data_IF_487832850644
#
_entry.id   IF_487832850644
#
_cell.length_a   1.000
_cell.length_b   1.000
_cell.length_c   1.000
_cell.angle_alpha   90.00
_cell.angle_beta   90.00
_cell.angle_gamma   90.00
#
_symmetry.space_group_name_H-M   'P 1'
#
loop_
_entity.id
_entity.type
_entity.pdbx_description
1 polymer ?
#
# COMPACT_ATOMS: atom_id res chain seq x y z
N UNK A 1 16.91 3.73 7.01
CA UNK A 1 17.83 3.26 8.12
C UNK A 1 18.83 2.27 6.84
N UNK A 2 18.11 1.82 5.44
CA UNK A 2 18.83 0.74 4.82
C UNK A 2 20.46 0.70 4.86
N UNK A 3 20.91 2.07 4.21
CA UNK A 3 22.05 2.63 3.85
C UNK A 3 23.03 2.51 5.00
N UNK A 4 23.04 2.75 6.23
CA UNK A 4 23.78 2.84 7.55
C UNK A 4 24.60 1.69 7.93
N UNK A 5 25.89 1.96 8.13
CA UNK A 5 26.58 0.70 9.04
C UNK A 5 26.14 0.66 10.15
N UNK A 6 26.46 -0.69 10.76
CA UNK A 6 25.97 -1.39 12.11
C UNK A 6 25.38 -0.35 13.49
N UNK A 7 24.70 -0.19 14.09
CA UNK A 7 24.10 0.05 14.95
C UNK A 7 25.09 -0.23 16.06
N UNK A 8 25.02 0.82 17.18
CA UNK A 8 25.69 0.86 18.49
C UNK A 8 24.16 0.09 19.20
N UNK A 9 24.38 -0.51 20.64
CA UNK A 9 23.27 -1.16 21.35
C UNK A 9 22.55 0.21 21.90
N UNK A 10 23.39 1.39 21.80
CA UNK A 10 22.52 2.79 22.63
C UNK A 10 21.73 2.93 21.50
N UNK A 11 22.49 3.27 20.21
CA UNK A 11 21.50 3.62 19.24
C UNK A 11 20.23 2.64 18.89
N UNK A 12 20.15 1.40 18.90
CA UNK A 12 18.98 0.95 18.96
C UNK A 12 18.30 0.68 20.17
N UNK A 13 18.68 0.88 20.92
CA UNK A 13 17.60 1.27 22.31
C UNK A 13 16.58 2.46 22.14
N UNK A 14 17.21 3.67 21.69
CA UNK A 14 16.84 4.93 21.16
C UNK A 14 15.62 4.53 20.07
N UNK A 15 16.02 3.46 19.16
CA UNK A 15 15.05 3.14 18.05
C UNK A 15 13.84 2.36 18.59
N UNK A 16 14.26 1.37 19.57
CA UNK A 16 13.17 0.77 20.41
C UNK A 16 12.20 1.78 21.12
N UNK A 17 13.04 2.85 21.76
CA UNK A 17 12.12 3.94 22.74
C UNK A 17 11.32 4.46 21.46
N UNK A 18 11.55 4.94 20.96
CA UNK A 18 10.48 5.64 19.57
C UNK A 18 9.55 4.97 19.06
N UNK A 19 10.00 3.71 18.80
CA UNK A 19 8.87 2.89 17.80
C UNK A 19 7.87 1.88 18.47
N UNK A 20 8.19 1.43 19.69
CA UNK A 20 7.67 0.83 20.73
C UNK A 20 6.03 1.28 21.16
N UNK A 21 6.27 2.66 21.60
CA UNK A 21 5.21 3.30 21.92
C UNK A 21 4.14 3.74 20.33
N UNK A 22 4.67 3.87 19.59
CA UNK A 22 4.15 3.77 18.09
C UNK A 22 3.40 2.83 17.99
N UNK A 23 4.08 1.76 18.09
CA UNK A 23 3.05 0.08 18.06
C UNK A 23 2.24 -0.05 19.23
N UNK A 24 2.58 0.53 20.37
CA UNK A 24 1.09 0.36 21.00
C UNK A 24 -0.13 0.71 20.96
N UNK A 25 -0.05 2.43 20.00
CA UNK A 25 -0.79 2.89 20.11
C UNK A 25 -2.03 2.56 18.66
N UNK A 26 -0.81 1.98 17.73
CA UNK A 26 -1.77 1.41 16.74
C UNK A 26 -2.23 -0.13 16.92
N UNK A 27 -1.49 -0.53 17.48
CA UNK A 27 -2.16 -2.04 18.29
C UNK A 27 -3.53 -1.81 19.23
N UNK A 28 -3.70 -0.55 20.00
CA UNK A 28 -4.67 -0.14 20.92
C UNK A 28 -5.81 0.18 19.89
N UNK A 29 -5.68 0.49 19.05
CA UNK A 29 -6.35 1.51 17.58
C UNK A 29 -6.66 -0.49 16.62
N UNK A 30 -6.40 -1.46 17.05
CA UNK A 30 -7.03 -2.43 16.54
C UNK A 30 -6.49 -2.88 15.12
N UNK A 31 -4.98 -2.16 15.19
CA UNK A 31 -4.27 -2.14 14.19
C UNK A 31 -3.15 -2.58 14.05
N UNK A 32 -2.83 -3.27 13.07
CA UNK A 32 -1.45 -3.74 13.01
C UNK A 32 -0.87 -3.60 11.58
N UNK A 33 0.87 -3.03 12.10
CA UNK A 33 1.54 -2.51 10.70
C UNK A 33 1.96 -3.43 9.53
N UNK A 34 2.55 -4.63 9.86
CA UNK A 34 2.57 -5.70 9.12
C UNK A 34 3.83 -5.82 8.07
N UNK A 35 4.82 -4.35 7.93
CA UNK A 35 5.78 -3.99 7.09
C UNK A 35 6.84 -3.48 7.97
N UNK A 36 7.31 -3.90 8.64
CA UNK A 36 8.21 -3.07 9.89
C UNK A 36 9.72 -3.87 8.97
N UNK A 37 10.74 -2.71 8.93
CA UNK A 37 11.67 -3.27 8.25
C UNK A 37 12.77 -2.17 8.10
N UNK A 38 13.96 -1.92 7.81
CA UNK A 38 14.93 -0.41 8.32
C UNK A 38 14.06 0.03 7.18
N UNK A 39 13.84 0.05 5.89
CA UNK A 39 13.34 0.77 4.86
C UNK A 39 12.35 1.62 5.35
N UNK A 40 11.41 1.38 6.16
CA UNK A 40 10.25 2.21 6.80
C UNK A 40 10.67 2.57 8.17
N UNK A 41 11.56 2.13 8.13
CA UNK A 41 12.23 3.58 9.84
C UNK A 41 12.93 4.69 9.00
N UNK A 42 12.60 5.73 9.34
CA UNK A 42 13.50 7.53 8.86
C UNK A 42 14.34 7.60 10.53
N UNK A 43 15.46 8.41 10.53
CA UNK A 43 16.18 9.06 11.51
C UNK A 43 16.09 10.16 10.58
N UNK A 44 15.89 11.30 11.34
CA UNK A 44 15.98 12.52 11.05
C UNK A 44 17.23 13.23 10.90
N UNK A 45 17.71 14.42 10.99
CA UNK A 45 18.75 14.89 11.29
C UNK A 45 19.36 15.53 13.40
N UNK A 46 17.76 15.46 13.92
CA UNK A 46 18.62 15.77 15.13
C UNK A 46 18.31 14.07 15.28
N UNK A 47 18.28 13.42 14.83
CA UNK A 47 18.49 11.93 15.44
C UNK A 47 17.17 10.89 15.85
N UNK A 48 15.88 11.84 15.37
CA UNK A 48 14.84 11.19 16.34
C UNK A 48 14.31 9.98 14.81
N UNK A 49 13.92 8.98 15.19
CA UNK A 49 13.48 7.88 14.66
C UNK A 49 11.47 7.83 14.36
N UNK A 50 11.21 7.32 13.24
CA UNK A 50 9.65 7.17 12.70
C UNK A 50 9.59 6.25 12.02
N UNK A 51 7.98 5.62 12.28
CA UNK A 51 8.09 4.71 11.16
C UNK A 51 7.14 5.64 10.62
N UNK A 52 7.33 4.71 9.35
CA UNK A 52 6.50 5.07 7.70
C UNK A 52 5.81 3.89 7.26
N UNK A 53 5.38 4.28 6.38
CA UNK A 53 4.07 3.89 5.47
C UNK A 53 3.16 2.67 6.21
N UNK A 54 2.23 3.36 6.49
CA UNK A 54 0.94 2.58 7.50
C UNK A 54 0.27 1.77 6.22
N UNK A 55 0.53 2.04 5.07
CA UNK A 55 -0.21 1.72 3.47
C UNK A 55 -0.83 -0.22 3.92
N UNK A 56 -0.11 -0.87 4.64
CA UNK A 56 -0.39 -2.17 4.55
C UNK A 56 -1.28 -2.68 6.51
N UNK A 57 -1.31 -1.53 6.89
CA UNK A 57 -2.57 -1.81 7.93
C UNK A 57 -3.21 -1.86 7.49
N UNK A 58 -4.14 -3.51 8.49
CA UNK A 58 -5.35 -3.51 7.84
C UNK A 58 -5.84 -3.87 9.57
N UNK A 59 -7.06 -3.48 9.76
CA UNK A 59 -7.65 -3.53 11.09
C UNK A 59 -7.88 -5.05 11.62
N UNK A 60 -8.36 -5.22 12.46
CA UNK A 60 -8.39 -6.74 13.08
C UNK A 60 -9.82 -6.67 13.06
N UNK A 61 -10.95 -6.50 12.19
CA UNK A 61 -12.19 -6.78 12.56
C UNK A 61 -12.40 -8.18 13.26
N UNK A 62 -12.85 -8.59 13.96
CA UNK A 62 -13.72 -9.46 15.29
C UNK A 62 -14.93 -10.02 14.25
N UNK A 63 -14.48 -10.18 12.98
CA UNK A 63 -15.86 -11.22 12.44
C UNK A 63 -14.95 -12.23 11.65
N UNK A 64 -15.03 -13.20 11.81
CA UNK A 64 -14.89 -14.69 11.21
C UNK A 64 -15.24 -14.55 10.22
N UNK A 65 -14.03 -14.16 9.18
CA UNK A 65 -14.55 -14.24 7.57
C UNK A 65 -13.52 -14.03 6.91
N UNK A 66 -12.76 -15.14 6.58
CA UNK A 66 -12.13 -15.83 4.95
C UNK A 66 -11.52 -14.68 4.54
N UNK A 67 -10.47 -14.38 4.96
CA UNK A 67 -9.09 -13.08 4.15
C UNK A 67 -8.85 -13.76 3.04
N UNK A 68 -9.67 -14.47 1.67
CA UNK A 68 -8.88 -14.51 0.57
C UNK A 68 -7.56 -13.40 0.15
N UNK A 69 -7.05 -14.48 0.08
CA UNK A 69 -5.74 -14.10 -0.56
C UNK A 69 -4.86 -12.54 -0.89
N UNK A 70 -4.80 -12.07 -0.46
CA UNK A 70 -3.92 -11.08 -1.01
C UNK A 70 -2.34 -11.63 -0.64
N UNK A 71 -1.79 -12.02 -2.25
CA UNK A 71 -0.31 -11.83 -2.77
C UNK A 71 0.36 -11.10 -2.20
N UNK A 72 0.29 -10.54 -1.16
CA UNK A 72 2.04 -9.61 -0.52
C UNK A 72 3.09 -10.39 -0.64
N UNK A 73 3.63 -9.40 -1.69
CA UNK A 73 4.88 -9.03 -1.68
C UNK A 73 5.70 -9.19 -0.87
N UNK A 74 5.72 -10.13 0.16
CA UNK A 74 6.35 -9.69 1.78
C UNK A 74 7.51 -9.02 1.95
N UNK A 75 8.37 -8.58 2.38
CA UNK A 75 9.78 -8.22 2.64
C UNK A 75 10.58 -9.46 2.72
N UNK A 76 11.19 -10.30 2.10
CA UNK A 76 11.81 -11.71 2.19
C UNK A 76 12.73 -11.24 3.71
N UNK A 77 12.11 -12.24 4.61
CA UNK A 77 12.85 -12.19 5.40
C UNK A 77 12.62 -11.73 6.77
N UNK A 78 11.87 -10.65 6.94
CA UNK A 78 11.21 -9.46 7.68
C UNK A 78 10.11 -10.35 8.34
N UNK A 79 9.53 -10.72 7.27
CA UNK A 79 7.83 -10.86 8.00
C UNK A 79 7.93 -12.05 9.08
N UNK A 80 7.39 -12.42 9.46
CA UNK A 80 7.29 -13.69 10.50
C UNK A 80 6.49 -14.72 9.88
N UNK A 81 6.54 -15.94 10.70
CA UNK A 81 6.07 -17.48 10.10
C UNK A 81 4.04 -17.48 9.33
N UNK A 82 3.82 -16.64 10.82
CA UNK A 82 2.48 -16.97 10.72
C UNK A 82 2.10 -15.66 9.35
N UNK A 83 2.92 -14.91 9.29
CA UNK A 83 2.22 -13.78 8.12
C UNK A 83 2.73 -14.23 6.84
N UNK A 84 3.47 -15.14 6.63
CA UNK A 84 4.13 -15.64 5.43
C UNK A 84 3.72 -17.29 5.41
N UNK A 85 2.66 -17.22 5.92
CA UNK A 85 1.97 -18.80 6.26
C UNK A 85 0.29 -17.97 5.70
N UNK A 86 0.13 -16.87 6.28
CA UNK A 86 -1.33 -16.34 5.79
C UNK A 86 -2.14 -16.42 6.99
N UNK A 87 -1.67 -17.05 8.01
CA UNK A 87 -2.42 -17.22 9.33
C UNK A 87 -2.68 -15.83 10.04
N UNK A 88 -3.16 -16.38 11.14
CA UNK A 88 -3.84 -15.05 11.86
C UNK A 88 -2.70 -13.68 12.35
N UNK A 89 -2.93 -12.97 12.72
CA UNK A 89 -2.18 -11.38 12.71
C UNK A 89 -2.32 -11.10 14.25
N UNK A 90 -1.27 -11.03 15.31
CA UNK A 90 -1.32 -10.25 16.43
C UNK A 90 -0.40 -8.96 16.26
N UNK A 91 -0.57 -8.07 17.20
CA UNK A 91 0.22 -7.11 18.23
C UNK A 91 2.27 -7.54 17.95
N UNK A 92 2.17 -9.16 18.17
CA UNK A 92 3.20 -9.86 18.37
C UNK A 92 4.08 -9.96 17.28
N UNK A 93 3.47 -10.00 15.87
CA UNK A 93 3.58 -9.96 14.38
C UNK A 93 4.72 -8.79 14.39
N UNK A 94 4.02 -7.62 14.73
CA UNK A 94 4.67 -6.17 14.38
C UNK A 94 6.08 -6.64 15.49
N UNK A 95 6.17 -6.96 16.24
CA UNK A 95 6.87 -6.97 17.71
C UNK A 95 8.32 -7.85 16.88
N UNK A 96 7.90 -9.38 16.45
CA UNK A 96 8.82 -9.88 15.88
C UNK A 96 9.92 -9.07 14.05
N UNK A 97 8.87 -8.97 13.46
CA UNK A 97 9.50 -7.93 12.42
C UNK A 97 10.24 -6.85 12.69
N UNK A 98 10.37 -6.10 13.91
CA UNK A 98 11.01 -5.35 14.63
C UNK A 98 12.03 -5.73 15.25
N UNK A 99 11.83 -6.81 15.83
CA UNK A 99 13.23 -7.62 16.22
C UNK A 99 14.35 -8.10 15.57
N UNK A 100 13.51 -8.83 14.10
CA UNK A 100 14.73 -8.85 12.97
C UNK A 100 14.82 -7.92 12.52
N UNK A 101 14.75 -6.57 12.76
CA UNK A 101 14.77 -5.07 12.27
C UNK A 101 16.21 -4.75 13.04
N UNK A 102 15.56 -4.97 14.25
CA UNK A 102 17.16 -4.57 15.22
C UNK A 102 18.13 -5.06 15.05
N UNK A 103 18.12 -6.83 14.88
CA UNK A 103 19.21 -7.46 14.66
C UNK A 103 19.51 -7.63 13.69
N UNK A 104 19.16 -6.97 12.19
CA UNK A 104 19.90 -6.71 11.25
C UNK A 104 20.64 -5.48 11.26
N UNK A 105 20.37 -4.21 12.03
CA UNK A 105 20.76 -3.06 11.79
C UNK A 105 21.90 -3.15 13.12
N UNK A 106 22.00 -3.92 13.91
CA UNK A 106 23.26 -4.75 15.13
C UNK A 106 23.92 -5.30 14.39
N UNK A 107 23.76 -5.96 13.35
CA UNK A 107 24.73 -7.37 12.68
C UNK A 107 25.41 -6.44 11.40
N UNK A 108 24.49 -5.12 10.68
CA UNK A 108 24.58 -5.24 9.20
C UNK A 108 24.56 -6.25 8.13
N UNK A 109 23.85 -7.68 8.71
CA UNK A 109 23.53 -8.63 7.59
C UNK A 109 22.18 -8.32 7.30
N UNK A 110 21.89 -9.68 6.63
CA UNK A 110 20.42 -9.44 5.48
C UNK A 110 19.94 -10.66 6.98
N UNK A 111 18.46 -10.49 6.94
CA UNK A 111 17.46 -10.91 7.90
C UNK A 111 18.16 -12.69 7.18
N UNK A 112 18.37 -13.56 6.12
CA UNK A 112 18.75 -14.42 5.56
C UNK A 112 19.86 -14.80 5.97
N UNK A 113 20.95 -14.37 5.96
CA UNK A 113 22.16 -14.48 6.50
C UNK A 113 22.68 -15.27 8.21
N UNK A 114 21.13 -14.42 8.89
CA UNK A 114 21.49 -14.44 10.48
C UNK A 114 20.39 -15.51 10.91
N UNK A 115 19.44 -16.16 9.93
CA UNK A 115 18.20 -17.44 10.15
C UNK A 115 18.75 -18.49 9.65
N UNK A 116 19.13 -19.91 10.41
CA UNK A 116 19.40 -21.21 10.45
C UNK A 116 17.91 -21.67 10.01
N UNK A 117 17.67 -21.89 8.65
CA UNK A 117 16.40 -22.62 8.42
C UNK A 117 16.00 -24.03 9.03
N UNK A 118 16.79 -24.83 8.90
CA UNK A 118 17.27 -26.23 9.35
C UNK A 118 16.84 -26.52 11.27
N UNK A 119 17.34 -25.63 11.70
CA UNK A 119 16.90 -25.49 13.29
C UNK A 119 15.96 -24.71 13.47
N UNK A 120 15.71 -23.85 12.86
CA UNK A 120 14.99 -22.75 12.64
C UNK A 120 14.96 -21.77 13.89
N UNK A 121 16.73 -21.47 13.77
CA UNK A 121 17.38 -20.45 14.73
C UNK A 121 17.67 -18.67 14.52
N UNK A 122 17.40 -17.64 15.02
CA UNK A 122 18.34 -16.79 14.57
C UNK A 122 19.58 -16.60 15.31
N UNK A 123 20.61 -16.64 14.37
CA UNK A 123 22.27 -16.99 14.86
C UNK A 123 22.39 -15.26 14.48
N UNK A 124 22.02 -14.12 15.12
CA UNK A 124 23.01 -13.14 15.70
C UNK A 124 23.96 -12.46 16.28
N UNK A 125 23.35 -13.40 17.73
CA UNK A 125 24.75 -13.09 18.79
C UNK A 125 26.25 -13.05 18.34
N UNK A 126 26.31 -14.34 17.53
CA UNK A 126 27.92 -14.13 17.26
C UNK A 126 28.25 -13.30 16.40
N UNK A 127 27.73 -12.12 16.02
CA UNK A 127 27.95 -11.12 14.86
C UNK A 127 28.01 -9.81 15.57
N UNK A 128 27.16 -9.59 16.99
CA UNK A 128 27.55 -8.40 17.41
C UNK A 128 27.35 -8.20 18.87
N UNK A 129 28.06 -7.76 19.69
CA UNK A 129 28.27 -8.02 21.34
C UNK A 129 26.88 -6.64 22.35
N UNK A 130 26.05 -7.19 22.59
CA UNK A 130 25.16 -6.51 22.88
C UNK A 130 24.52 -7.15 24.52
N UNK A 131 24.40 -6.39 26.00
CA UNK A 131 24.14 -6.74 26.89
C UNK A 131 23.44 -8.00 26.89
N UNK A 132 23.56 -8.90 27.98
CA UNK A 132 21.83 -10.03 28.18
C UNK A 132 20.70 -9.74 28.12
N UNK A 133 20.78 -8.60 28.44
CA UNK A 133 19.50 -8.22 28.84
C UNK A 133 18.63 -7.60 27.40
N UNK A 134 19.08 -6.90 26.51
CA UNK A 134 18.56 -6.82 25.20
C UNK A 134 18.98 -8.04 24.27
N UNK A 135 19.37 -8.80 24.87
CA UNK A 135 19.44 -9.82 23.90
C UNK A 135 17.97 -11.10 23.81
N UNK A 136 18.15 -11.34 25.35
CA UNK A 136 16.81 -12.16 26.26
C UNK A 136 15.79 -11.05 25.96
N UNK A 137 15.45 -10.04 25.43
CA UNK A 137 14.01 -9.26 24.91
C UNK A 137 14.11 -9.79 23.63
N UNK A 138 14.83 -9.46 22.71
CA UNK A 138 15.32 -9.60 21.48
C UNK A 138 14.75 -11.22 20.92
N UNK A 139 15.18 -12.42 21.65
CA UNK A 139 15.42 -13.66 21.28
C UNK A 139 13.88 -13.87 21.87
N UNK A 140 13.78 -13.46 22.78
CA UNK A 140 11.78 -13.60 23.50
C UNK A 140 10.60 -13.05 21.71
N UNK A 141 11.06 -11.70 21.35
CA UNK A 141 10.47 -11.42 20.24
C UNK A 141 10.53 -12.21 19.21
N UNK A 142 11.50 -12.87 18.93
CA UNK A 142 12.43 -13.59 17.36
C UNK A 142 11.99 -14.96 18.00
N UNK A 143 10.63 -15.68 19.14
CA UNK A 143 10.63 -16.94 18.92
C UNK A 143 9.26 -17.45 17.43
N UNK A 144 9.21 -18.89 17.36
CA UNK A 144 8.92 -18.67 15.98
C UNK A 144 6.78 -18.74 16.52
N UNK A 145 6.76 -19.47 17.87
CA UNK A 145 5.38 -19.77 18.31
C UNK A 145 4.87 -17.56 18.65
N UNK A 146 3.48 -17.20 17.75
CA UNK A 146 3.37 -16.07 18.58
C UNK A 146 2.79 -15.67 20.04
N UNK A 147 2.68 -16.64 20.58
CA UNK A 147 1.97 -17.12 21.45
C UNK A 147 3.23 -16.65 22.75
N UNK A 148 3.75 -17.29 22.53
CA UNK A 148 5.25 -17.32 23.29
C UNK A 148 5.87 -15.77 23.56
N UNK A 149 5.96 -14.92 22.61
CA UNK A 149 6.65 -13.86 22.36
C UNK A 149 5.73 -12.82 23.28
N UNK A 150 5.98 -11.48 23.30
CA UNK A 150 5.52 -10.29 24.21
C UNK A 150 3.90 -10.61 23.33
N UNK A 151 2.92 -9.87 24.37
CA UNK A 151 1.38 -9.69 23.70
C UNK A 151 1.75 -8.73 23.42
N UNK A 152 2.17 -7.55 23.54
CA UNK A 152 2.20 -6.01 23.20
C UNK A 152 3.39 -5.75 23.42
N UNK A 153 3.34 -4.32 22.86
CA UNK A 153 4.92 -3.68 22.51
C UNK A 153 5.60 -2.53 24.37
N UNK A 154 4.15 -2.52 25.21
CA UNK A 154 4.48 -2.25 26.66
C UNK A 154 5.30 -2.87 27.65
N UNK A 155 4.66 -4.27 27.32
CA UNK A 155 5.69 -5.39 27.85
C UNK A 155 7.35 -5.34 27.48
N UNK A 156 7.60 -5.04 26.19
CA UNK A 156 8.70 -4.74 25.61
C UNK A 156 9.50 -4.00 26.11
N UNK A 157 8.92 -2.40 26.78
CA UNK A 157 9.39 -1.39 26.55
C UNK A 157 9.47 -1.36 28.37
N UNK A 158 8.67 -2.24 29.09
CA UNK A 158 8.99 -2.60 30.41
C UNK A 158 10.20 -3.68 30.94
N UNK A 159 10.21 -5.06 29.97
CA UNK A 159 11.56 -5.61 29.96
C UNK A 159 12.79 -4.77 29.77
N UNK A 160 12.99 -3.87 28.92
CA UNK A 160 13.38 -3.03 28.49
C UNK A 160 14.28 -2.19 29.95
N UNK A 161 12.90 -1.68 30.44
CA UNK A 161 12.68 -0.65 31.36
C UNK A 161 13.41 0.78 30.68
N UNK A 162 12.55 1.03 29.73
CA UNK A 162 12.26 2.01 28.83
C UNK A 162 11.70 2.92 29.38
N UNK A 163 11.69 4.13 29.63
CA UNK A 163 10.85 5.31 29.98
C UNK A 163 10.29 5.71 28.64
N UNK A 164 8.82 5.85 28.54
CA UNK A 164 8.31 6.01 27.62
C UNK A 164 8.85 7.40 27.28
N UNK A 165 9.49 7.45 26.25
CA UNK A 165 9.42 9.33 25.81
C UNK A 165 8.14 10.13 25.32
N UNK A 166 7.82 10.66 25.93
CA UNK A 166 6.27 11.37 26.12
C UNK A 166 5.83 11.23 24.60
N UNK A 167 4.64 10.38 24.20
CA UNK A 167 4.23 10.62 22.68
C UNK A 167 4.39 12.00 21.98
N UNK A 168 4.51 12.20 21.35
CA UNK A 168 4.54 13.64 20.48
C UNK A 168 3.02 14.47 20.51
N UNK A 169 3.06 14.96 20.61
CA UNK A 169 2.09 15.84 21.58
C UNK A 169 0.85 15.79 20.63
N UNK A 170 0.19 14.70 21.30
CA UNK A 170 -1.11 14.34 20.37
C UNK A 170 -1.77 15.42 19.40
N UNK A 171 -1.90 15.52 17.94
CA UNK A 171 -2.35 16.51 17.44
C UNK A 171 -3.57 16.47 17.88
N UNK A 172 -3.99 17.76 18.14
CA UNK A 172 -5.68 17.82 18.45
C UNK A 172 -6.48 16.83 18.05
N UNK A 173 -7.26 16.38 18.44
CA UNK A 173 -8.08 15.28 18.45
C UNK A 173 -8.70 15.34 16.97
N UNK A 174 -7.94 14.86 16.19
CA UNK A 174 -8.54 14.79 14.86
C UNK A 174 -9.74 13.98 14.94
N UNK A 175 -10.98 14.86 15.14
CA UNK A 175 -11.99 14.82 14.68
C UNK A 175 -12.26 13.42 14.27
N UNK A 176 -12.50 12.07 14.08
CA UNK A 176 -12.32 10.76 13.49
C UNK A 176 -12.76 11.26 11.99
N UNK A 177 -11.86 12.11 11.00
CA UNK A 177 -12.10 12.27 9.75
C UNK A 177 -12.79 10.71 9.47
N UNK A 178 -14.09 10.64 9.56
CA UNK A 178 -14.95 9.49 9.00
C UNK A 178 -14.00 9.20 7.75
N UNK A 179 -13.70 7.37 7.86
CA UNK A 179 -12.72 7.29 7.01
C UNK A 179 -13.35 7.11 5.47
N UNK A 180 -13.73 8.23 5.76
CA UNK A 180 -14.15 8.90 4.09
C UNK A 180 -12.76 7.91 3.17
N UNK A 181 -13.46 6.60 2.49
CA UNK A 181 -12.59 6.20 1.46
C UNK A 181 -12.15 7.65 0.97
N UNK A 182 -10.75 7.71 0.18
CA UNK A 182 -9.87 8.68 -0.32
C UNK A 182 -10.92 9.28 -1.31
N UNK A 183 -11.90 10.23 -1.17
CA UNK A 183 -12.75 10.96 -2.41
C UNK A 183 -12.28 11.28 -3.14
N UNK A 184 -12.02 10.63 -4.43
CA UNK A 184 -11.46 11.34 -5.77
C UNK A 184 -11.80 12.67 -5.70
N UNK A 185 -10.84 13.56 -5.84
CA UNK A 185 -11.04 15.13 -6.35
C UNK A 185 -11.52 15.20 -7.29
N UNK A 186 -12.39 16.53 -7.30
CA UNK A 186 -13.44 16.75 -8.50
C UNK A 186 -12.34 16.82 -10.04
N UNK A 187 -11.47 17.17 -9.55
CA UNK A 187 -9.95 17.14 -11.06
C UNK A 187 -10.07 15.35 -11.27
N UNK A 188 -9.88 14.66 -10.30
CA UNK A 188 -9.43 13.55 -10.91
C UNK A 188 -10.40 12.67 -11.07
N UNK A 189 -11.60 12.75 -10.85
CA UNK A 189 -13.17 12.26 -11.56
C UNK A 189 -13.39 12.88 -12.99
N UNK A 190 -12.63 14.05 -13.15
CA UNK A 190 -13.21 14.68 -14.41
C UNK A 190 -11.98 14.19 -15.51
N UNK A 191 -10.74 14.23 -14.80
CA UNK A 191 -9.41 13.76 -15.79
C UNK A 191 -9.66 12.29 -15.98
N UNK A 192 -10.41 11.44 -15.11
CA UNK A 192 -10.74 9.58 -15.31
C UNK A 192 -12.09 9.40 -16.21
N UNK A 193 -12.82 10.72 -16.22
CA UNK A 193 -13.69 10.66 -17.37
C UNK A 193 -13.58 10.96 -18.76
N UNK A 194 -12.62 11.96 -18.84
CA UNK A 194 -12.11 11.93 -20.26
C UNK A 194 -11.54 11.36 -20.59
N UNK A 195 -10.57 10.78 -19.67
CA UNK A 195 -9.59 9.54 -20.38
C UNK A 195 -10.91 8.57 -20.37
N UNK A 196 -11.63 8.02 -19.92
CA UNK A 196 -12.31 6.82 -20.54
C UNK A 196 -13.17 7.17 -21.54
N UNK A 197 -13.62 8.35 -21.82
CA UNK A 197 -14.36 8.61 -23.09
C UNK A 197 -13.43 9.33 -24.12
N UNK A 198 -12.25 9.65 -23.95
CA UNK A 198 -11.47 9.73 -25.48
C UNK A 198 -10.91 8.03 -25.53
N UNK A 199 -10.30 7.27 -24.85
CA UNK A 199 -10.33 6.00 -24.56
C UNK A 199 -11.00 4.84 -25.52
N UNK A 200 -12.48 5.59 -24.72
CA UNK A 200 -13.49 4.83 -25.61
C UNK A 200 -13.69 5.02 -26.42
N UNK A 201 -13.62 6.51 -27.27
CA UNK A 201 -14.20 6.62 -28.63
C UNK A 201 -13.01 5.84 -29.70
N UNK A 202 -11.83 5.86 -29.20
CA UNK A 202 -10.65 5.05 -29.93
C UNK A 202 -10.88 3.67 -30.37
N UNK A 203 -11.35 3.03 -29.16
CA UNK A 203 -11.53 1.92 -29.19
C UNK A 203 -12.79 0.94 -30.42
N UNK A 204 -13.94 2.31 -29.97
CA UNK A 204 -15.10 1.81 -30.57
C UNK A 204 -14.96 1.83 -32.04
N UNK A 205 -14.25 3.06 -32.57
CA UNK A 205 -13.74 2.94 -33.44
C UNK A 205 -12.95 2.15 -34.10
N UNK A 206 -11.88 1.71 -33.69
CA UNK A 206 -11.23 -0.15 -34.03
C UNK A 206 -12.11 -0.71 -34.54
N UNK A 207 -12.71 -1.02 -33.30
CA UNK A 207 -14.24 -2.52 -33.32
C UNK A 207 -14.64 -2.13 -34.46
N UNK A 208 -15.80 -1.00 -34.12
CA UNK A 208 -16.52 -0.93 -35.20
C UNK A 208 -15.80 -1.06 -36.96
N UNK A 209 -14.28 -0.75 -37.23
CA UNK A 209 -13.74 -0.99 -38.11
C UNK A 209 -13.78 -2.70 -38.46
N UNK A 210 -13.18 -3.22 -37.58
CA UNK A 210 -12.62 -4.16 -37.52
C UNK A 210 -14.09 -5.45 -37.88
N UNK A 211 -15.23 -5.26 -37.01
CA UNK A 211 -16.15 -6.16 -36.84
C UNK A 211 -17.41 -5.73 -37.89
N UNK A 212 -17.84 -4.34 -38.15
CA UNK A 212 -18.37 -3.90 -39.20
C UNK A 212 -19.88 -3.87 -39.30
N UNK A 213 -19.63 -4.80 -37.41
CA UNK A 213 -21.54 -4.92 -37.01
C UNK A 213 -21.84 -4.08 -35.68
N UNK A 214 -22.66 -2.79 -35.64
CA UNK A 214 -22.59 -1.59 -34.62
C UNK A 214 -22.63 -2.63 -33.48
N UNK A 215 -23.77 -3.59 -33.05
CA UNK A 215 -24.46 -4.29 -31.57
C UNK A 215 -23.16 -4.95 -31.37
N UNK A 216 -22.47 -5.50 -31.81
CA UNK A 216 -20.90 -6.41 -31.40
C UNK A 216 -20.01 -5.12 -30.90
N UNK A 217 -19.34 -4.57 -31.60
CA UNK A 217 -18.77 -3.28 -31.12
C UNK A 217 -18.88 -2.72 -30.03
N UNK A 218 -20.38 -2.02 -30.14
CA UNK A 218 -20.41 -1.72 -28.65
C UNK A 218 -21.10 -2.04 -27.57
N UNK A 219 -21.01 -3.87 -27.75
CA UNK A 219 -20.79 -4.51 -26.82
C UNK A 219 -19.23 -4.63 -25.70
N UNK A 220 -18.52 -4.78 -27.19
CA UNK A 220 -17.36 -5.14 -26.70
C UNK A 220 -16.41 -3.98 -25.77
N UNK A 221 -17.13 -2.77 -26.50
CA UNK A 221 -16.61 -1.31 -26.22
C UNK A 221 -17.15 -1.26 -25.01
N UNK A 222 -18.06 -1.14 -24.21
CA UNK A 222 -18.88 -0.85 -23.00
C UNK A 222 -17.78 -1.91 -22.09
N UNK A 223 -17.95 -3.54 -22.25
CA UNK A 223 -17.32 -3.80 -21.58
C UNK A 223 -15.66 -3.53 -21.04
N UNK A 224 -15.16 -3.16 -22.15
CA UNK A 224 -13.85 -3.06 -21.95
C UNK A 224 -13.65 -1.20 -21.33
N UNK A 225 -14.53 -0.61 -21.64
CA UNK A 225 -14.90 0.45 -20.59
C UNK A 225 -15.10 0.18 -19.25
N UNK A 226 -15.96 -1.00 -19.01
CA UNK A 226 -16.21 -1.10 -17.70
C UNK A 226 -14.94 -1.60 -16.77
N UNK A 227 -14.10 -2.20 -17.66
CA UNK A 227 -13.11 -2.83 -17.17
C UNK A 227 -11.87 -1.46 -16.73
N UNK A 228 -11.96 -0.68 -17.60
CA UNK A 228 -11.36 0.78 -17.39
C UNK A 228 -11.73 1.73 -15.98
N UNK A 229 -12.62 1.56 -15.90
CA UNK A 229 -13.63 2.58 -15.17
C UNK A 229 -13.34 1.57 -13.80
N UNK A 230 -12.95 0.27 -13.78
CA UNK A 230 -13.29 -0.77 -12.73
C UNK A 230 -11.51 0.06 -11.99
N UNK A 231 -10.57 -0.76 -13.34
CA UNK A 231 -9.02 -0.17 -13.05
C UNK A 231 -8.74 1.27 -12.48
N UNK A 232 -9.31 2.55 -12.95
CA UNK A 232 -9.62 3.59 -11.95
C UNK A 232 -10.01 3.47 -11.02
N UNK A 233 -10.92 2.92 -10.57
CA UNK A 233 -11.83 3.06 -9.48
C UNK A 233 -10.99 2.31 -8.15
N UNK A 234 -9.99 1.44 -8.89
CA UNK A 234 -9.63 0.45 -8.14
C UNK A 234 -7.68 1.09 -7.52
N UNK A 235 -7.48 2.22 -8.37
CA UNK A 235 -6.55 3.04 -8.60
C UNK A 235 -4.98 2.29 -8.84
N UNK A 236 -5.52 1.49 -9.98
CA UNK A 236 -4.68 0.47 -10.77
C UNK A 236 -3.32 1.14 -12.06
N UNK A 237 -4.53 2.49 -12.81
CA UNK A 237 -3.89 3.64 -13.77
C UNK A 237 -3.68 4.70 -12.71
N UNK A 238 -2.56 5.27 -12.81
CA UNK A 238 -1.61 6.39 -12.71
C UNK A 238 -1.87 7.43 -13.30
N UNK A 239 -1.68 8.81 -12.44
CA UNK A 239 -1.83 9.75 -13.40
C UNK A 239 -1.07 9.94 -14.71
N UNK A 240 0.32 9.34 -14.90
CA UNK A 240 0.88 9.52 -15.85
C UNK A 240 0.28 8.54 -16.82
N UNK A 241 -0.53 7.23 -16.77
CA UNK A 241 -0.72 6.48 -17.74
C UNK A 241 -2.07 6.92 -18.35
N UNK A 242 -2.78 7.99 -17.74
CA UNK A 242 -4.15 8.59 -18.43
C UNK A 242 -3.54 9.06 -19.57
N UNK A 243 -1.99 9.61 -19.92
CA UNK A 243 -1.98 10.49 -21.35
C UNK A 243 -0.76 9.05 -21.99
N UNK A 244 -0.35 7.97 -21.23
CA UNK A 244 0.56 7.26 -22.09
C UNK A 244 -0.97 5.90 -22.97
N UNK A 245 -1.34 5.57 -22.49
CA UNK A 245 -2.59 4.86 -23.08
C UNK A 245 -2.94 5.29 -23.85
N UNK A 246 -3.66 6.90 -24.22
CA UNK A 246 -4.62 6.87 -25.20
C UNK A 246 -3.61 7.28 -26.67
N UNK A 247 -1.87 8.10 -26.18
CA UNK A 247 -0.93 7.88 -27.36
C UNK A 247 -0.86 6.78 -27.94
N UNK A 248 -0.65 5.69 -26.49
CA UNK A 248 -0.31 4.11 -27.56
C UNK A 248 -1.28 4.06 -28.65
N UNK A 249 -2.42 4.03 -28.00
CA UNK A 249 -3.76 3.55 -28.61
C UNK A 249 -3.84 4.42 -29.78
N UNK A 250 -3.54 5.81 -29.88
CA UNK A 250 -4.16 6.33 -30.83
C UNK A 250 -2.44 6.08 -31.88
N UNK A 251 -1.44 5.60 -31.71
CA UNK A 251 -0.25 5.57 -32.73
C UNK A 251 -0.74 3.90 -33.55
N UNK A 252 -1.25 3.36 -32.67
CA UNK A 252 -1.58 1.83 -33.04
C UNK A 252 -2.46 1.68 -34.33
N UNK A 253 -3.67 2.86 -33.96
CA UNK A 253 -4.70 3.15 -34.66
C UNK A 253 -4.35 3.63 -36.43
N UNK A 254 -3.11 4.39 -35.75
CA UNK A 254 -2.46 4.75 -37.07
C UNK A 254 -1.77 4.22 -37.78
N UNK A 255 -1.02 3.30 -37.21
CA UNK A 255 -0.60 2.41 -37.94
C UNK A 255 -0.64 1.62 -38.80
N UNK A 256 -2.24 1.15 -38.19
CA UNK A 256 -2.49 -0.04 -38.78
C UNK A 256 -4.24 0.40 -39.71
N UNK A 257 -3.92 0.66 -41.38
CA UNK A 257 -5.69 1.45 -41.79
C UNK A 257 -6.87 0.60 -41.33
N UNK A 258 -6.49 -0.98 -41.28
CA UNK A 258 -7.54 -1.44 -40.97
C UNK A 258 -8.39 -1.10 -39.61
N UNK A 259 -7.87 -0.47 -38.99
CA UNK A 259 -8.55 0.29 -37.57
C UNK A 259 -9.16 1.33 -37.48
N UNK A 260 -9.29 2.11 -38.93
CA UNK A 260 -9.92 2.83 -38.80
C UNK A 260 -11.38 3.74 -40.18
N UNK A 261 -11.25 2.87 -40.36
CA UNK A 261 -12.64 2.60 -41.70
C UNK A 261 -12.36 3.61 -42.34
N UNK A 262 -11.32 3.88 -42.77
CA UNK A 262 -10.93 4.91 -44.10
C UNK A 262 -11.51 6.58 -43.42
N UNK A 263 -11.11 6.30 -41.94
CA UNK A 263 -10.90 7.93 -41.29
C UNK A 263 -9.90 8.76 -41.51
N UNK A 264 -9.77 9.71 -41.72
CA UNK A 264 -8.19 10.28 -41.40
C UNK A 264 -7.79 10.27 -39.96
N UNK A 265 -6.63 10.62 -39.65
CA UNK A 265 -6.08 10.55 -37.80
C UNK A 265 -6.58 11.81 -37.69
N UNK A 266 -7.19 12.88 -37.95
CA UNK A 266 -7.93 14.26 -37.93
C UNK A 266 -9.10 14.12 -37.37
N UNK A 267 -10.00 13.22 -38.54
CA UNK A 267 -11.35 12.78 -38.21
C UNK A 267 -11.65 11.76 -37.15
N UNK A 268 -10.55 10.89 -36.63
CA UNK A 268 -10.40 9.83 -35.59
C UNK A 268 -9.82 10.87 -34.56
N UNK A 269 -9.26 11.35 -34.46
CA UNK A 269 -9.18 12.40 -32.93
C UNK A 269 -9.70 13.69 -32.84
N UNK A 270 -10.58 13.83 -33.75
CA UNK A 270 -11.32 14.37 -33.57
C UNK A 270 -12.65 13.76 -32.92
N UNK A 271 -13.15 12.71 -32.69
CA UNK A 271 -14.24 11.79 -32.60
C UNK A 271 -14.05 11.36 -31.17
N UNK A 272 -12.91 11.28 -30.68
CA UNK A 272 -12.05 11.02 -29.46
C UNK A 272 -12.15 11.93 -28.50
N UNK A 273 -11.88 13.15 -28.98
CA UNK A 273 -11.78 14.12 -27.98
C UNK A 273 -13.45 14.74 -28.02
N UNK A 274 -14.10 14.54 -28.91
CA UNK A 274 -15.72 14.61 -28.60
C UNK A 274 -16.40 13.47 -27.36
N UNK A 275 -15.87 12.56 -27.69
CA UNK A 275 -15.86 11.24 -26.75
C UNK A 275 -15.60 11.19 -24.88
N UNK A 276 -14.52 11.97 -25.18
CA UNK A 276 -13.87 13.06 -23.59
C UNK A 276 -14.59 13.88 -23.30
N UNK A 277 -15.31 15.00 -24.18
CA UNK A 277 -16.00 15.76 -23.39
C UNK A 277 -17.22 15.41 -23.21
N UNK A 278 -17.62 14.67 -24.22
CA UNK A 278 -19.06 13.96 -23.43
C UNK A 278 -18.98 13.32 -22.47
N UNK A 279 -17.97 12.36 -21.76
CA UNK A 279 -18.10 11.77 -20.46
C UNK A 279 -17.85 12.74 -19.43
N UNK A 280 -16.96 14.20 -19.84
CA UNK A 280 -16.76 14.93 -18.62
C UNK A 280 -18.32 15.31 -18.15
N UNK A 281 -18.98 15.79 -19.28
CA UNK A 281 -20.19 16.81 -19.05
C UNK A 281 -21.21 15.96 -18.86
N UNK A 282 -21.45 14.64 -18.94
CA UNK A 282 -22.47 13.41 -18.36
C UNK A 282 -21.68 13.01 -17.31
N UNK A 283 -20.68 12.86 -16.50
CA UNK A 283 -20.30 12.88 -15.05
C UNK A 283 -20.21 14.05 -14.61
N UNK A 284 -19.88 15.37 -14.76
CA UNK A 284 -20.38 16.43 -13.87
C UNK A 284 -21.80 16.81 -13.75
N UNK A 285 -22.80 16.21 -15.31
CA UNK A 285 -24.19 15.92 -14.70
C UNK A 285 -24.69 15.41 -13.24
N UNK A 286 -23.70 14.23 -13.18
CA UNK A 286 -24.56 13.34 -12.57
C UNK A 286 -24.12 13.46 -11.20
N UNK A 287 -23.02 14.18 -10.93
CA UNK A 287 -22.50 15.05 -9.86
C UNK A 287 -23.48 15.92 -9.45
N UNK A 288 -23.80 16.56 -9.94
CA UNK A 288 -24.64 17.82 -9.82
C UNK A 288 -25.91 17.14 -9.63
N UNK A 289 -26.68 16.25 -10.20
CA UNK A 289 -28.13 15.41 -9.90
C UNK A 289 -27.86 15.01 -7.86
N UNK A 290 -26.60 14.27 -8.28
CA UNK A 290 -26.52 13.61 -6.61
C UNK A 290 -26.17 14.81 -5.69
N UNK A 291 -26.16 15.69 -6.04
CA UNK A 291 -25.58 16.79 -4.91
C UNK A 291 -26.55 17.91 -4.93
N UNK A 292 -27.58 17.86 -5.49
CA UNK A 292 -29.28 17.91 -5.50
C UNK A 292 -29.91 17.20 -4.30
N UNK A 293 -29.47 16.03 -4.88
CA UNK A 293 -30.60 15.13 -3.94
C UNK A 293 -30.42 14.49 -2.91
N UNK A 294 -28.95 14.86 -2.54
CA UNK A 294 -28.30 14.45 -0.73
C UNK A 294 -28.49 15.63 -0.11
N UNK A 295 -29.27 17.01 -1.06
CA UNK A 295 -29.74 18.14 0.03
C UNK A 295 -31.04 17.92 0.45
N UNK A 296 -31.98 17.27 -0.29
CA UNK A 296 -33.46 16.89 -0.03
C UNK A 296 -33.69 15.98 0.44
N UNK A 297 -32.72 15.07 0.62
CA UNK A 297 -32.75 13.57 1.69
C UNK A 297 -31.92 13.81 2.85
#
# INVERSE_FOLDING_TARGET
LAHRGNFSEQEVLQLLQAILPVLQFVHEHGSIHRDIKPSNIMRDRSGKFYLLDFGAVKQVTSAAGTVSGSTGIYSMGFAPPEQVAGGEIYPSTDLYALAVTVISLLTGKKPTELFESGRNQWKWRSHTQVSDKLANVLNKMLLFEPKQRFGCADEVMKALKLIPSLPPPVPPPITPRSSSRPTFSTLEILSGAAFSGFEGGLIAIALYSLFSQPLISFGITALILAGLVFAQYRRWIEKNDLLIFPSVTLVIIFLFPGLHSGLTILEVAYLAVAGGLLAIGLTALFKLIYKLLSQVL
#
